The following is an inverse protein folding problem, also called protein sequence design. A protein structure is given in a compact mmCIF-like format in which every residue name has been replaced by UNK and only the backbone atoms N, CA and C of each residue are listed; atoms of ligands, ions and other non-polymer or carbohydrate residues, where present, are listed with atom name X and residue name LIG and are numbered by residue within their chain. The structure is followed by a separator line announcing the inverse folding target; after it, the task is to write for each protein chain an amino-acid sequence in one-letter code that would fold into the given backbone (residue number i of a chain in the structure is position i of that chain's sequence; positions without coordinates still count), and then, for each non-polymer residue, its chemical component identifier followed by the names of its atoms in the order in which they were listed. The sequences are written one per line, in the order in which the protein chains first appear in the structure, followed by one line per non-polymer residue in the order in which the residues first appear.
data_IF_293001002330
#
_entry.id   IF_293001002330
#
_cell.length_a   1.000
_cell.length_b   1.000
_cell.length_c   1.000
_cell.angle_alpha   90.00
_cell.angle_beta   90.00
_cell.angle_gamma   90.00
#
_symmetry.space_group_name_H-M   'P 1'
#
loop_
_entity.id
_entity.type
_entity.pdbx_description
1 polymer ?
#
# COMPACT_ATOMS: atom_id res chain seq x y z
N UNK A 1 6.63 -4.55 -3.52
CA UNK A 1 4.85 -4.06 -2.94
C UNK A 1 3.62 -5.32 -3.14
N UNK A 2 3.54 -5.23 -4.65
CA UNK A 2 2.36 -6.37 -4.47
C UNK A 2 2.62 -8.00 -3.57
N UNK A 3 3.25 -8.45 -4.48
CA UNK A 3 3.70 -9.84 -3.92
C UNK A 3 3.58 -9.46 -1.87
N UNK A 4 3.59 -8.42 -1.48
CA UNK A 4 3.91 -8.15 0.37
C UNK A 4 2.08 -7.99 0.75
N UNK A 5 1.32 -7.58 -0.17
CA UNK A 5 -0.48 -7.73 0.11
C UNK A 5 -0.84 -9.20 0.21
N UNK A 6 -0.76 -10.03 -1.14
CA UNK A 6 -1.39 -10.95 -1.08
C UNK A 6 -0.93 -12.11 -0.08
N UNK A 7 0.41 -12.15 0.62
CA UNK A 7 1.01 -13.40 1.34
C UNK A 7 0.11 -12.61 2.73
N UNK A 8 -0.45 -11.38 3.08
CA UNK A 8 -0.87 -11.25 4.26
C UNK A 8 -2.77 -10.94 4.37
N UNK A 9 -3.31 -11.76 3.37
CA UNK A 9 -4.77 -11.91 3.27
C UNK A 9 -5.54 -10.49 2.44
N UNK A 10 -4.75 -9.76 2.04
CA UNK A 10 -5.49 -8.88 1.06
C UNK A 10 -5.21 -8.89 -0.09
N UNK A 11 -6.06 -9.04 -1.06
CA UNK A 11 -6.88 -9.06 -2.26
C UNK A 11 -6.13 -8.33 -3.06
N UNK A 12 -5.03 -7.56 -3.99
CA UNK A 12 -4.54 -6.55 -4.77
C UNK A 12 -5.69 -6.90 -6.08
N UNK A 13 -6.82 -4.75 -6.06
CA UNK A 13 -7.75 -4.73 -7.22
C UNK A 13 -7.17 -3.86 -8.09
N UNK A 14 -6.25 -3.02 -7.48
CA UNK A 14 -6.08 -1.98 -8.46
C UNK A 14 -4.67 -1.50 -7.95
N UNK A 15 -3.56 -1.21 -8.88
CA UNK A 15 -2.22 -0.06 -8.47
C UNK A 15 -1.54 0.69 -9.53
N UNK A 16 -1.70 1.91 -8.85
CA UNK A 16 -1.37 3.20 -9.37
C UNK A 16 -0.06 3.57 -9.30
N UNK A 17 0.99 3.89 -9.64
CA UNK A 17 2.21 4.77 -9.20
C UNK A 17 2.59 6.10 -10.43
N UNK A 18 2.80 6.93 -9.46
CA UNK A 18 3.30 8.20 -10.09
C UNK A 18 4.69 8.78 -9.47
N UNK A 19 5.46 8.64 -10.73
CA UNK A 19 6.65 9.83 -10.00
C UNK A 19 6.13 10.98 -9.70
N UNK A 20 6.92 11.89 -8.52
CA UNK A 20 6.86 12.74 -8.02
C UNK A 20 7.95 13.56 -9.05
N UNK A 21 7.38 15.08 -8.71
CA UNK A 21 8.02 16.03 -9.08
C UNK A 21 9.17 16.60 -8.39
N UNK A 22 9.37 16.17 -7.77
CA UNK A 22 10.72 16.11 -6.49
C UNK A 22 11.60 15.49 -6.78
N UNK A 23 12.13 14.21 -7.75
CA UNK A 23 12.97 13.59 -7.88
C UNK A 23 12.72 12.05 -8.16
N UNK A 24 13.35 11.22 -7.05
CA UNK A 24 13.35 10.02 -7.47
C UNK A 24 12.38 9.03 -6.17
N UNK A 25 11.15 10.40 -5.87
CA UNK A 25 9.68 9.83 -5.32
C UNK A 25 8.91 9.25 -5.78
N UNK A 26 8.18 8.00 -4.93
CA UNK A 26 7.05 7.67 -6.22
C UNK A 26 5.68 7.85 -4.81
N UNK A 27 4.58 8.25 -5.42
CA UNK A 27 3.42 7.68 -4.71
C UNK A 27 2.92 6.83 -5.78
N UNK A 28 2.53 5.21 -4.14
CA UNK A 28 1.80 4.32 -5.07
C UNK A 28 0.46 4.40 -4.09
N UNK A 29 -0.36 4.04 -5.32
CA UNK A 29 -2.10 3.78 -4.56
C UNK A 29 -2.15 2.05 -4.73
N UNK A 30 -2.54 1.77 -3.94
CA UNK A 30 -3.23 0.18 -3.74
C UNK A 30 -4.58 0.34 -3.20
N UNK A 31 -5.35 -0.19 -4.17
CA UNK A 31 -6.64 -0.67 -3.72
C UNK A 31 -6.73 -2.29 -3.36
N UNK A 32 -6.72 -2.70 -2.31
CA UNK A 32 -7.18 -4.11 -1.91
C UNK A 32 -8.24 -4.35 -1.14
N UNK A 33 -9.09 -5.99 -1.46
CA UNK A 33 -9.75 -6.09 -0.33
C UNK A 33 -9.10 -7.65 0.34
N UNK A 34 -10.31 -7.17 1.87
CA UNK A 34 -9.94 -8.34 2.40
C UNK A 34 -10.69 -8.18 3.80
N UNK A 35 -9.85 -9.04 4.71
CA UNK A 35 -11.31 -9.41 5.73
C UNK A 35 -10.39 -9.00 7.42
N UNK A 36 -9.20 -8.31 6.92
CA UNK A 36 -8.28 -7.78 8.11
C UNK A 36 -8.70 -6.58 8.26
N UNK A 37 -8.27 -6.09 9.45
CA UNK A 37 -8.51 -4.36 9.80
C UNK A 37 -7.66 -3.52 8.95
N UNK A 38 -7.40 -2.61 8.59
CA UNK A 38 -7.21 -1.78 7.30
C UNK A 38 -5.38 -1.32 8.45
N UNK A 39 -6.03 -1.22 9.93
CA UNK A 39 -4.54 -1.23 10.77
C UNK A 39 -3.60 -2.38 10.83
N UNK A 40 -3.60 -2.88 10.67
CA UNK A 40 -2.45 -4.31 10.15
C UNK A 40 -1.61 -4.32 8.72
N UNK A 41 -2.89 -3.70 7.57
CA UNK A 41 -1.80 -3.25 6.46
C UNK A 41 -0.98 -2.36 6.58
N UNK A 42 -1.50 -1.08 7.30
CA UNK A 42 -0.63 0.03 7.43
C UNK A 42 0.86 -0.35 8.10
N UNK A 43 0.12 -1.01 9.60
CA UNK A 43 1.47 -1.26 9.98
C UNK A 43 2.15 -2.41 9.25
N UNK A 44 1.76 -3.30 8.87
CA UNK A 44 2.51 -4.05 7.60
C UNK A 44 3.68 -3.64 6.71
N UNK A 45 2.83 -2.32 6.12
CA UNK A 45 3.83 -1.72 4.86
C UNK A 45 4.57 -0.65 5.63
N UNK A 46 4.15 0.12 6.79
CA UNK A 46 5.21 1.08 7.08
C UNK A 46 6.41 0.51 7.78
N UNK A 47 6.52 -1.43 7.88
CA UNK A 47 7.51 -1.92 8.24
C UNK A 47 8.64 -2.04 6.42
N UNK A 48 8.30 -1.95 5.90
CA UNK A 48 8.80 -1.87 4.67
C UNK A 48 10.15 -0.85 4.66
N UNK A 49 10.98 -1.22 4.33
CA UNK A 49 12.71 -0.56 4.64
C UNK A 49 12.13 1.15 3.49
N UNK A 50 11.88 1.08 2.09
CA UNK A 50 11.51 1.63 0.78
C UNK A 50 10.29 2.56 1.38
N UNK A 51 9.53 2.51 2.12
CA UNK A 51 8.36 3.55 2.61
C UNK A 51 8.43 4.64 3.09
N UNK A 52 8.64 5.65 2.68
CA UNK A 52 8.20 7.01 3.51
C UNK A 52 7.61 7.05 4.20
N UNK A 53 6.38 7.19 3.97
CA UNK A 53 4.97 7.27 4.75
C UNK A 53 4.05 6.06 4.27
N UNK A 54 2.83 5.90 4.84
CA UNK A 54 1.78 5.12 4.34
C UNK A 54 0.60 5.44 5.49
N UNK A 55 -0.50 5.31 4.14
CA UNK A 55 -1.31 5.74 4.47
C UNK A 55 -2.80 4.85 4.42
N UNK A 56 -3.41 4.68 4.88
CA UNK A 56 -4.77 3.40 4.93
C UNK A 56 -5.94 4.33 4.95
N UNK A 57 -6.87 4.11 3.78
CA UNK A 57 -8.53 4.49 4.33
C UNK A 57 -9.57 3.73 3.42
N UNK A 58 -10.89 3.52 3.90
CA UNK A 58 -11.38 2.50 3.33
C UNK A 58 -12.01 2.89 1.67
N UNK A 59 -12.25 2.43 0.64
CA UNK A 59 -12.65 2.66 -0.75
C UNK A 59 -14.02 3.27 -0.23
N UNK A 60 -14.18 5.00 -0.83
CA UNK A 60 -15.58 4.91 -0.97
C UNK A 60 -16.45 3.95 -2.47
#
# INVERSE_FOLDING_TARGET
MLGAAERRGFRPLAVDGEAQPDGDRWHLRLTVEGERADTSLQTQLAKLYDCLAVEVSPCS
#
